data_IF_582567121125
#
_entry.id   IF_582567121125
#
_cell.length_a   1.000
_cell.length_b   1.000
_cell.length_c   1.000
_cell.angle_alpha   90.00
_cell.angle_beta   90.00
_cell.angle_gamma   90.00
#
_symmetry.space_group_name_H-M   'P 1'
#
loop_
_entity.id
_entity.type
_entity.pdbx_description
1 polymer ?
#
# COMPACT_ATOMS: atom_id res chain seq x y z
N UNK A 1 8.17 18.02 -2.99
CA UNK A 1 8.63 18.58 -4.55
C UNK A 1 7.57 19.65 -4.85
N UNK A 2 6.13 18.49 -5.58
CA UNK A 2 5.20 19.44 -6.33
C UNK A 2 4.86 21.15 -5.94
N UNK A 3 4.89 21.22 -4.58
CA UNK A 3 4.36 22.47 -4.44
C UNK A 3 5.49 23.43 -4.17
N UNK A 4 7.43 23.09 -3.51
CA UNK A 4 8.39 23.65 -4.27
C UNK A 4 8.54 23.93 -5.40
N UNK A 5 8.03 23.07 -6.50
CA UNK A 5 8.45 23.77 -7.78
C UNK A 5 7.50 24.20 -8.35
N UNK A 6 6.43 24.47 -8.09
CA UNK A 6 5.23 25.05 -8.37
C UNK A 6 5.90 26.92 -8.04
N UNK A 7 6.07 27.14 -6.55
CA UNK A 7 6.19 28.67 -6.25
C UNK A 7 8.37 28.66 -6.60
N UNK A 8 8.51 28.14 -7.61
CA UNK A 8 9.88 28.27 -7.88
C UNK A 8 10.63 28.50 -6.46
N UNK A 9 10.46 27.93 -5.65
CA UNK A 9 11.76 27.48 -4.49
C UNK A 9 12.83 26.72 -4.97
N UNK A 10 13.89 26.92 -4.89
CA UNK A 10 15.15 26.18 -5.45
C UNK A 10 15.22 25.23 -4.14
N UNK A 11 15.31 24.29 -4.33
CA UNK A 11 15.85 22.92 -3.57
C UNK A 11 17.21 22.54 -4.18
N UNK A 12 18.20 21.95 -3.04
CA UNK A 12 18.98 20.65 -3.97
C UNK A 12 19.07 19.44 -2.88
N UNK A 13 19.24 18.71 -4.04
CA UNK A 13 19.08 17.36 -3.69
C UNK A 13 20.69 16.35 -2.68
N UNK A 14 20.18 16.08 -1.46
CA UNK A 14 21.81 15.49 -1.53
C UNK A 14 21.53 13.94 -0.64
N UNK A 15 22.00 13.09 -0.93
CA UNK A 15 22.18 12.06 -0.57
C UNK A 15 23.59 11.52 1.17
N UNK A 16 23.21 10.65 2.01
CA UNK A 16 24.02 10.26 2.89
C UNK A 16 25.21 9.52 2.63
N UNK A 17 26.32 9.66 2.39
CA UNK A 17 27.77 8.72 1.98
C UNK A 17 28.31 8.50 3.05
N UNK A 18 28.89 7.72 3.88
CA UNK A 18 29.94 7.58 5.07
C UNK A 18 29.71 8.72 5.85
N UNK A 19 28.43 9.01 6.29
CA UNK A 19 28.48 10.22 7.25
C UNK A 19 28.16 11.77 6.80
N UNK A 20 28.23 11.64 5.52
CA UNK A 20 28.27 12.92 5.27
C UNK A 20 27.43 13.43 4.02
N UNK A 21 26.83 14.47 3.75
CA UNK A 21 26.11 15.01 2.84
C UNK A 21 26.85 15.06 1.03
N UNK A 22 26.75 14.33 0.18
CA UNK A 22 26.96 14.55 -1.37
C UNK A 22 26.35 14.96 -1.81
N UNK A 23 26.02 15.93 -2.64
CA UNK A 23 25.80 16.55 -3.80
C UNK A 23 24.50 15.36 -4.63
N UNK A 24 23.69 15.98 -5.12
CA UNK A 24 23.13 14.99 -5.73
C UNK A 24 21.93 13.50 -5.28
N UNK A 25 20.95 13.35 -6.23
CA UNK A 25 20.28 12.48 -6.06
C UNK A 25 21.41 11.26 -6.93
N UNK A 26 21.25 9.86 -5.68
CA UNK A 26 21.72 8.49 -5.82
C UNK A 26 21.08 7.79 -6.41
N UNK A 27 20.45 7.17 -7.95
CA UNK A 27 19.62 6.35 -8.62
C UNK A 27 20.13 5.02 -7.82
N UNK A 28 19.07 4.57 -7.86
CA UNK A 28 19.10 3.28 -7.09
C UNK A 28 19.39 2.01 -8.15
N UNK A 29 20.36 1.39 -7.81
CA UNK A 29 20.96 0.43 -8.62
C UNK A 29 20.05 -0.11 -9.56
N UNK A 30 20.47 -0.84 -10.59
CA UNK A 30 19.26 -1.66 -10.85
C UNK A 30 19.48 -3.33 -9.93
N UNK A 31 20.53 -3.78 -9.54
CA UNK A 31 20.62 -4.91 -8.68
C UNK A 31 20.02 -4.26 -7.54
N UNK A 32 20.09 -3.03 -6.85
CA UNK A 32 18.85 -3.39 -5.39
C UNK A 32 17.71 -2.75 -6.05
N UNK A 33 17.50 -2.55 -6.79
CA UNK A 33 15.56 -2.69 -7.31
C UNK A 33 15.53 -4.45 -7.40
N UNK A 34 16.57 -5.24 -8.00
CA UNK A 34 16.35 -6.46 -8.33
C UNK A 34 16.20 -7.41 -6.68
N UNK A 35 16.97 -6.73 -5.96
CA UNK A 35 17.04 -7.16 -4.65
C UNK A 35 16.01 -6.91 -3.70
N UNK A 36 15.00 -5.46 -3.57
CA UNK A 36 13.82 -5.66 -3.28
C UNK A 36 12.74 -6.08 -3.49
N UNK A 37 12.42 -6.70 -4.97
CA UNK A 37 11.65 -7.45 -5.66
C UNK A 37 11.43 -8.68 -5.41
N UNK A 38 12.82 -8.92 -5.12
CA UNK A 38 13.35 -11.12 -4.14
C UNK A 38 12.68 -11.12 -3.08
N UNK A 39 12.98 -9.76 -2.39
CA UNK A 39 12.24 -9.74 -0.76
C UNK A 39 10.51 -9.98 -0.71
N UNK A 40 9.89 -9.63 -1.94
CA UNK A 40 8.39 -9.39 -2.22
C UNK A 40 7.74 -10.32 -2.76
N UNK A 41 6.85 -11.37 -2.00
CA UNK A 41 6.19 -12.23 -2.45
C UNK A 41 4.67 -11.96 -2.78
N UNK A 42 4.30 -11.23 -4.34
CA UNK A 42 3.09 -10.53 -4.33
C UNK A 42 2.05 -11.93 -4.36
N UNK A 43 0.49 -12.12 -3.35
CA UNK A 43 0.05 -12.80 -3.42
C UNK A 43 -1.23 -12.76 -4.92
N UNK A 44 -0.60 -14.07 -6.01
CA UNK A 44 -1.54 -14.45 -7.15
C UNK A 44 -2.37 -15.64 -6.86
N UNK A 45 -3.53 -15.44 -6.16
CA UNK A 45 -4.51 -16.56 -6.18
C UNK A 45 -6.25 -16.18 -5.77
N UNK A 46 -6.93 -17.28 -5.41
CA UNK A 46 -8.29 -16.74 -5.56
C UNK A 46 -8.55 -16.33 -4.55
N UNK A 47 -8.37 -15.74 -3.36
CA UNK A 47 -8.75 -14.99 -2.44
C UNK A 47 -8.41 -13.20 -2.99
N UNK A 48 -7.69 -13.42 -4.26
CA UNK A 48 -7.58 -11.83 -5.26
C UNK A 48 -9.38 -11.66 -5.61
N UNK A 49 -10.37 -12.67 -5.49
CA UNK A 49 -11.30 -12.89 -6.06
C UNK A 49 -12.70 -12.13 -5.59
N UNK A 50 -12.57 -10.94 -5.49
CA UNK A 50 -13.72 -10.07 -4.33
C UNK A 50 -14.72 -9.86 -5.37
N UNK A 51 -14.97 -10.87 -6.05
CA UNK A 51 -16.42 -10.66 -6.83
C UNK A 51 -17.53 -11.42 -5.86
N UNK A 52 -18.81 -10.85 -6.40
CA UNK A 52 -20.17 -11.51 -5.73
C UNK A 52 -20.86 -10.85 -6.97
N UNK A 53 -21.41 -11.99 -8.14
CA UNK A 53 -22.19 -12.66 -9.25
C UNK A 53 -21.85 -12.48 -9.89
N UNK A 54 -22.92 -12.76 -11.25
CA UNK A 54 -22.65 -13.57 -12.55
C UNK A 54 -21.94 -12.68 -13.87
N UNK A 55 -21.13 -11.28 -13.11
CA UNK A 55 -20.49 -10.29 -14.37
C UNK A 55 -19.37 -9.84 -13.48
N UNK A 56 -18.03 -10.88 -13.94
CA UNK A 56 -16.91 -10.92 -13.60
C UNK A 56 -16.24 -9.39 -14.76
N UNK A 57 -16.04 -8.20 -14.56
CA UNK A 57 -15.77 -7.14 -14.90
C UNK A 57 -13.90 -7.61 -14.13
N UNK A 58 -13.45 -7.65 -14.78
CA UNK A 58 -11.88 -7.86 -14.81
C UNK A 58 -11.13 -6.96 -14.33
N UNK A 59 -11.63 -5.97 -14.69
CA UNK A 59 -10.72 -5.07 -14.28
C UNK A 59 -11.36 -3.55 -14.30
N UNK A 60 -11.94 -3.71 -12.83
CA UNK A 60 -12.06 -2.78 -11.80
C UNK A 60 -11.11 -1.58 -11.85
N UNK A 61 -10.85 -0.69 -12.19
CA UNK A 61 -9.51 0.35 -11.14
C UNK A 61 -9.51 0.73 -10.38
N UNK A 62 -11.05 0.71 -10.04
CA UNK A 62 -11.47 1.85 -9.06
C UNK A 62 -11.59 0.68 -7.80
N UNK A 63 -11.34 -0.45 -7.80
CA UNK A 63 -11.99 -1.90 -6.96
C UNK A 63 -10.50 -1.09 -6.31
N UNK A 64 -11.33 -1.38 -4.41
CA UNK A 64 -11.07 -0.55 -3.20
C UNK A 64 -10.67 0.76 -3.23
N UNK A 65 -10.96 1.52 -4.44
CA UNK A 65 -10.89 3.18 -3.58
C UNK A 65 -11.52 3.74 -2.70
N UNK A 66 -11.49 4.65 -2.12
CA UNK A 66 -12.58 5.25 -1.19
C UNK A 66 -13.98 5.63 -1.47
N UNK A 67 -14.51 5.93 -2.77
CA UNK A 67 -15.30 5.90 -3.56
C UNK A 67 -16.37 4.71 -3.74
N UNK A 68 -15.22 3.40 -4.11
CA UNK A 68 -16.06 2.38 -4.12
C UNK A 68 -16.80 1.55 -2.93
N UNK A 69 -15.65 1.88 -1.46
CA UNK A 69 -16.03 1.39 -0.08
C UNK A 69 -17.50 1.94 0.28
N UNK A 70 -17.54 3.62 -0.38
CA UNK A 70 -19.05 4.30 -0.08
C UNK A 70 -20.10 4.20 -0.07
N UNK A 71 -19.93 2.86 -1.39
CA UNK A 71 -21.22 2.26 -2.06
C UNK A 71 -21.92 1.24 -1.34
N UNK A 72 -23.15 1.55 -0.87
CA UNK A 72 -23.54 0.40 -0.43
C UNK A 72 -24.08 -0.65 -0.50
N UNK A 73 -24.34 -0.93 -1.93
CA UNK A 73 -24.32 -2.13 -2.85
C UNK A 73 -22.90 -2.59 -2.72
N UNK A 74 -21.77 -2.70 -2.21
CA UNK A 74 -20.79 -3.24 -2.16
C UNK A 74 -20.44 -3.93 -0.82
N UNK A 75 -21.28 -3.42 0.20
CA UNK A 75 -21.73 -4.11 1.92
C UNK A 75 -20.94 -5.84 2.00
N UNK A 76 -21.87 -6.43 0.90
CA UNK A 76 -21.54 -7.93 0.94
C UNK A 76 -20.05 -8.32 0.10
N UNK A 77 -20.01 -7.29 -0.74
CA UNK A 77 -18.05 -7.48 -1.23
C UNK A 77 -17.07 -7.35 -0.20
N UNK A 78 -17.35 -6.20 0.89
CA UNK A 78 -16.49 -5.91 1.99
C UNK A 78 -16.29 -6.81 3.10
N UNK A 79 -17.91 -7.57 3.07
CA UNK A 79 -17.71 -8.77 3.91
C UNK A 79 -16.99 -10.15 3.61
N UNK A 80 -16.78 -10.20 1.94
CA UNK A 80 -15.84 -11.20 1.68
C UNK A 80 -14.88 -10.47 1.30
N UNK A 81 -14.59 -9.43 1.33
CA UNK A 81 -12.82 -8.76 1.32
C UNK A 81 -12.15 -9.53 2.58
N UNK A 82 -13.04 -8.52 3.81
CA UNK A 82 -12.59 -9.26 4.98
C UNK A 82 -12.50 -10.92 5.17
N UNK A 83 -13.23 -11.28 4.54
CA UNK A 83 -13.03 -13.05 5.14
C UNK A 83 -11.81 -13.54 4.24
N UNK A 84 -11.32 -12.92 2.69
CA UNK A 84 -10.42 -13.81 2.09
C UNK A 84 -8.94 -12.68 2.32
N UNK A 85 -9.44 -11.62 3.49
CA UNK A 85 -7.92 -10.83 4.11
C UNK A 85 -7.87 -12.08 5.13
N UNK A 86 -8.59 -12.74 5.87
CA UNK A 86 -8.60 -13.48 6.99
C UNK A 86 -7.90 -15.11 6.40
N UNK A 87 -8.87 -15.27 5.42
CA UNK A 87 -8.46 -16.57 4.96
C UNK A 87 -7.01 -16.67 4.53
N UNK A 88 -6.06 -15.58 3.88
CA UNK A 88 -5.23 -15.34 3.28
C UNK A 88 -4.12 -15.34 4.41
N UNK A 89 -3.99 -14.82 5.33
CA UNK A 89 -3.11 -14.34 6.43
C UNK A 89 -3.26 -15.99 7.38
N UNK A 90 -4.37 -16.75 7.61
CA UNK A 90 -4.44 -17.75 8.02
C UNK A 90 -4.33 -18.87 7.60
N UNK A 91 -4.40 -19.65 6.68
CA UNK A 91 -4.65 -20.24 5.93
C UNK A 91 -3.46 -20.61 4.58
N UNK A 92 -3.04 -19.51 3.63
CA UNK A 92 -2.23 -19.13 2.67
C UNK A 92 -0.85 -18.91 4.16
N UNK A 93 -0.76 -18.07 4.69
CA UNK A 93 0.70 -17.65 5.20
C UNK A 93 0.94 -18.79 6.64
N UNK A 94 -0.63 -18.85 7.37
CA UNK A 94 -0.20 -19.59 8.51
C UNK A 94 0.19 -18.82 9.67
N UNK A 95 -0.34 -17.61 9.53
CA UNK A 95 0.34 -16.54 10.22
C UNK A 95 -0.32 -16.60 11.72
N UNK A 96 0.32 -16.23 12.50
CA UNK A 96 0.30 -15.54 13.83
C UNK A 96 -0.21 -13.54 13.70
N UNK A 97 -1.42 -13.47 14.78
CA UNK A 97 -1.77 -12.28 14.67
C UNK A 97 -0.27 -11.15 14.42
N UNK A 98 0.55 -11.54 15.26
CA UNK A 98 2.09 -10.61 15.48
C UNK A 98 2.77 -10.89 14.69
N UNK A 99 1.93 -11.41 12.97
CA UNK A 99 3.33 -11.61 12.10
C UNK A 99 2.58 -10.76 10.57
N UNK A 100 1.18 -9.97 11.30
CA UNK A 100 0.28 -9.63 10.70
C UNK A 100 0.74 -8.18 10.23
N UNK A 101 0.57 -7.60 8.96
CA UNK A 101 0.45 -6.05 9.31
C UNK A 101 -0.59 -5.55 8.27
N UNK A 102 -1.91 -4.84 8.55
CA UNK A 102 -2.63 -4.45 7.30
C UNK A 102 -3.04 -3.14 7.57
N UNK A 103 -3.30 -2.54 6.42
CA UNK A 103 -3.91 -1.31 6.11
C UNK A 103 -5.28 -1.13 5.46
N UNK A 104 -6.04 -0.24 5.39
CA UNK A 104 -7.44 0.16 4.82
C UNK A 104 -7.63 1.90 4.76
N UNK A 105 -8.59 2.30 4.10
CA UNK A 105 -8.73 3.86 4.86
C UNK A 105 -9.32 3.60 6.34
N UNK A 106 -9.28 4.63 6.90
CA UNK A 106 -9.40 4.57 8.10
C UNK A 106 -10.89 4.34 8.80
N UNK A 107 -11.87 4.95 7.85
CA UNK A 107 -13.29 5.40 8.03
C UNK A 107 -14.20 3.65 8.19
N UNK A 108 -13.17 2.77 7.13
CA UNK A 108 -13.84 1.43 7.06
C UNK A 108 -12.83 0.21 7.88
N UNK A 109 -11.86 0.78 8.09
CA UNK A 109 -10.95 -0.27 9.11
C UNK A 109 -11.62 -1.16 10.38
N UNK A 110 -13.07 -0.29 10.64
CA UNK A 110 -13.62 -1.08 11.77
C UNK A 110 -14.74 -2.33 11.13
N UNK A 111 -14.83 -2.34 9.50
CA UNK A 111 -15.70 -3.44 9.15
C UNK A 111 -15.11 -4.26 8.54
N UNK A 112 -13.89 -4.22 8.84
CA UNK A 112 -12.62 -5.04 8.19
C UNK A 112 -11.79 -6.16 9.21
N UNK A 113 -12.00 -5.83 10.23
CA UNK A 113 -12.04 -7.04 11.69
C UNK A 113 -12.11 -8.01 11.09
N UNK A 114 -11.10 -8.82 11.57
CA UNK A 114 -11.26 -10.52 12.13
C UNK A 114 -10.06 -10.64 13.34
N UNK A 115 -9.90 -11.94 13.17
CA UNK A 115 -9.15 -12.52 14.26
C UNK A 115 -7.47 -12.40 13.96
N UNK A 116 -7.10 -12.23 12.89
CA UNK A 116 -5.96 -12.04 11.84
C UNK A 116 -5.86 -10.48 11.58
N UNK A 117 -6.78 -9.42 11.33
CA UNK A 117 -6.82 -8.33 11.36
C UNK A 117 -7.24 -7.33 12.37
N UNK A 118 -6.48 -6.22 13.48
CA UNK A 118 -6.88 -5.72 14.94
C UNK A 118 -7.00 -3.97 14.67
N UNK A 119 -8.10 -3.41 14.88
CA UNK A 119 -7.95 -2.45 14.62
C UNK A 119 -8.38 -1.77 15.99
N UNK A 120 -8.17 -0.43 16.55
CA UNK A 120 -8.15 0.26 18.09
C UNK A 120 -7.97 -1.09 18.93
N UNK A 121 -7.31 -1.19 19.15
CA UNK A 121 -7.07 -2.20 20.50
C UNK A 121 -5.52 -1.94 21.10
N UNK A 122 -5.05 -2.34 21.82
CA UNK A 122 -3.55 -2.34 22.49
C UNK A 122 -2.72 -3.10 21.49
N UNK A 123 -3.13 -4.18 21.23
CA UNK A 123 -2.59 -4.93 20.34
C UNK A 123 -2.47 -5.23 18.48
N UNK A 124 -3.41 -3.33 18.05
CA UNK A 124 -3.59 -3.18 17.10
C UNK A 124 -2.64 -3.36 16.12
N UNK A 125 -2.17 -4.51 14.53
CA UNK A 125 -1.87 -4.47 14.31
C UNK A 125 -2.18 -3.98 12.39
N UNK A 126 -2.93 -2.84 13.06
CA UNK A 126 -3.33 -1.91 11.57
C UNK A 126 -2.41 -0.67 11.28
N UNK A 127 -1.84 -0.33 10.33
CA UNK A 127 -1.37 0.97 10.44
C UNK A 127 -1.41 1.64 9.23
N UNK A 128 -1.83 2.74 9.60
CA UNK A 128 -2.50 4.11 8.35
C UNK A 128 -1.50 3.35 6.90
N UNK A 129 -2.05 3.85 5.86
CA UNK A 129 -1.21 3.90 4.43
C UNK A 129 -0.41 5.08 4.53
N UNK A 130 -0.57 6.40 4.96
CA UNK A 130 0.29 7.34 4.93
C UNK A 130 0.73 7.99 6.22
N UNK A 131 1.13 6.59 7.03
CA UNK A 131 1.88 6.78 8.64
C UNK A 131 3.32 7.34 8.05
N UNK A 132 3.65 8.15 8.96
CA UNK A 132 5.31 8.84 8.54
C UNK A 132 6.14 7.76 9.33
N UNK A 133 7.25 7.78 9.19
CA UNK A 133 8.17 7.41 10.75
C UNK A 133 8.10 6.39 11.72
N UNK A 134 7.61 4.68 11.51
CA UNK A 134 7.98 3.94 12.62
C UNK A 134 8.21 2.91 12.40
N UNK A 135 9.19 2.19 13.18
CA UNK A 135 9.90 0.69 13.68
C UNK A 135 9.10 0.15 14.12
N UNK A 136 7.68 0.43 14.82
CA UNK A 136 7.36 -0.86 15.58
C UNK A 136 6.44 -1.92 14.74
N UNK A 137 6.40 -2.09 13.35
CA UNK A 137 6.42 -3.05 12.39
C UNK A 137 7.22 -3.80 11.69
N UNK A 138 8.35 -3.60 12.15
CA UNK A 138 9.53 -3.66 11.48
C UNK A 138 10.06 -5.10 11.40
N UNK A 139 9.24 -6.09 12.19
CA UNK A 139 9.19 -7.93 12.38
C UNK A 139 8.24 -8.56 11.41
N UNK A 140 7.18 -7.73 10.95
CA UNK A 140 5.75 -8.08 10.32
C UNK A 140 6.53 -8.81 8.72
N UNK A 141 6.06 -9.88 8.81
CA UNK A 141 6.40 -10.81 7.35
C UNK A 141 4.84 -10.95 6.38
N UNK A 142 3.83 -10.55 7.01
CA UNK A 142 2.64 -10.74 6.32
C UNK A 142 1.85 -9.67 6.28
N UNK A 143 1.79 -9.17 4.92
CA UNK A 143 1.34 -7.81 4.68
C UNK A 143 -0.16 -8.05 4.10
N UNK A 144 -0.86 -6.82 4.26
CA UNK A 144 -2.68 -7.34 3.65
C UNK A 144 -2.79 -5.61 3.83
N UNK A 145 -2.81 -5.03 2.56
CA UNK A 145 -2.95 -3.92 1.91
C UNK A 145 -4.34 -3.54 1.15
N UNK A 146 -5.62 -3.41 1.66
CA UNK A 146 -6.54 -3.44 1.21
C UNK A 146 -7.34 -1.95 1.24
N UNK A 147 -7.04 -1.31 -0.12
CA UNK A 147 -6.92 0.38 -0.43
C UNK A 147 -6.18 0.16 -2.00
N UNK A 148 -7.15 1.13 -2.38
CA UNK A 148 -6.27 1.75 -3.59
C UNK A 148 -6.14 3.38 -3.51
N UNK A 149 -5.18 3.52 -3.47
CA UNK A 149 -4.73 4.83 -4.02
C UNK A 149 -4.76 5.90 -4.73
N UNK A 150 -5.55 6.63 -4.81
CA UNK A 150 -6.02 8.14 -5.38
C UNK A 150 -5.13 9.31 -4.75
N UNK A 151 -4.44 10.54 -5.92
CA UNK A 151 -4.94 11.49 -5.32
C UNK A 151 -6.08 12.48 -4.89
N UNK A 152 -5.58 13.70 -4.33
CA UNK A 152 -7.12 13.97 -3.82
C UNK A 152 -7.40 15.02 -5.05
N UNK A 153 -8.43 14.91 -5.67
CA UNK A 153 -8.67 15.91 -7.10
C UNK A 153 -8.48 17.24 -6.97
N UNK A 154 -8.53 17.91 -5.64
CA UNK A 154 -7.91 19.56 -6.20
C UNK A 154 -6.97 19.15 -5.78
N UNK A 155 -5.66 18.71 -5.59
CA UNK A 155 -4.80 18.79 -5.33
C UNK A 155 -3.68 18.73 -6.68
N UNK A 156 -4.02 17.44 -7.70
CA UNK A 156 -4.22 16.87 -8.60
C UNK A 156 -4.24 18.23 -9.72
N UNK A 157 -5.30 18.66 -9.88
CA UNK A 157 -5.66 20.04 -9.92
C UNK A 157 -4.70 21.02 -10.18
N UNK A 158 -4.44 21.40 -8.96
CA UNK A 158 -3.46 22.75 -8.30
C UNK A 158 -2.35 22.59 -9.06
N UNK A 159 -1.39 20.81 -9.23
CA UNK A 159 -0.43 20.85 -9.66
C UNK A 159 -0.66 21.10 -11.22
N UNK A 160 -1.63 20.73 -12.08
CA UNK A 160 -1.70 20.22 -13.74
C UNK A 160 -2.00 21.82 -13.90
N UNK A 161 -2.62 22.75 -13.14
CA UNK A 161 -2.76 24.14 -13.60
C UNK A 161 -1.44 25.07 -14.40
N UNK A 162 -0.49 24.55 -14.13
CA UNK A 162 0.28 25.27 -13.97
C UNK A 162 1.15 24.22 -14.64
N UNK A 163 0.68 23.62 -15.87
CA UNK A 163 1.43 22.11 -16.68
C UNK A 163 2.36 21.11 -16.03
N UNK A 164 2.40 21.34 -14.92
CA UNK A 164 3.07 19.85 -14.30
C UNK A 164 2.21 18.72 -14.14
N UNK A 165 2.83 17.73 -14.77
CA UNK A 165 2.30 16.66 -15.33
C UNK A 165 2.31 15.53 -14.09
N UNK A 166 1.21 15.53 -13.72
CA UNK A 166 0.36 14.79 -12.14
C UNK A 166 0.62 13.30 -12.95
N UNK A 167 1.35 12.32 -12.30
CA UNK A 167 1.60 10.84 -12.14
C UNK A 167 0.74 10.15 -11.27
N UNK A 168 -0.66 9.52 -11.27
CA UNK A 168 -1.46 8.99 -10.43
C UNK A 168 -0.63 7.81 -9.97
N UNK A 169 -0.22 6.79 -11.01
CA UNK A 169 0.49 5.76 -10.69
C UNK A 169 1.54 6.09 -9.89
N UNK A 170 2.30 6.94 -9.88
CA UNK A 170 3.88 7.02 -9.45
C UNK A 170 3.09 7.40 -7.92
N UNK A 171 2.69 8.48 -8.09
CA UNK A 171 1.80 8.71 -6.13
C UNK A 171 1.64 7.05 -5.67
N UNK A 172 0.13 6.86 -6.16
CA UNK A 172 -0.10 4.90 -5.56
C UNK A 172 1.42 4.10 -5.12
N UNK A 173 2.04 3.64 -6.22
CA UNK A 173 3.21 2.90 -6.05
C UNK A 173 4.38 3.66 -4.96
N UNK A 174 4.50 4.99 -4.76
CA UNK A 174 5.19 5.63 -3.97
C UNK A 174 4.64 5.49 -2.42
N UNK A 175 3.22 5.82 -2.52
CA UNK A 175 2.48 5.38 -1.31
C UNK A 175 2.55 3.59 -0.78
N UNK A 176 2.88 2.83 -1.71
CA UNK A 176 2.53 1.39 -1.53
C UNK A 176 4.16 1.21 -0.99
N UNK A 177 4.92 1.35 -1.53
CA UNK A 177 6.67 1.19 -1.20
C UNK A 177 6.43 2.08 -0.04
N UNK A 178 6.87 3.09 0.14
CA UNK A 178 6.76 3.41 1.87
C UNK A 178 6.19 3.00 3.35
N UNK A 179 4.48 2.10 2.75
CA UNK A 179 4.15 1.52 3.69
C UNK A 179 4.75 0.09 3.40
N UNK A 180 5.23 -0.76 2.77
CA UNK A 180 5.31 -1.95 2.65
C UNK A 180 7.20 -1.80 3.15
N UNK A 181 7.88 -0.60 3.35
CA UNK A 181 8.94 -0.35 4.05
C UNK A 181 9.02 -0.32 5.63
N UNK A 182 7.63 -0.26 6.55
CA UNK A 182 7.29 -0.44 7.55
C UNK A 182 7.52 -2.13 8.02
N UNK A 183 7.41 -2.71 7.46
CA UNK A 183 7.60 -3.94 7.71
C UNK A 183 9.20 -4.58 7.94
N UNK A 184 9.18 -5.99 7.79
CA UNK A 184 10.38 -7.00 7.58
C UNK A 184 10.89 -6.60 6.77
N UNK A 185 11.00 -6.02 5.39
CA UNK A 185 11.99 -6.04 4.65
C UNK A 185 13.03 -5.14 4.68
N UNK A 186 12.45 -4.02 5.68
CA UNK A 186 13.75 -3.09 6.00
C UNK A 186 14.95 -3.28 6.40
N UNK A 187 14.62 -4.58 7.44
CA UNK A 187 15.93 -5.82 7.73
C UNK A 187 15.95 -6.57 7.16
N UNK A 188 15.89 -6.84 5.80
CA UNK A 188 15.99 -7.53 4.34
C UNK A 188 15.63 -8.69 4.67
N UNK A 189 14.49 -9.03 5.21
CA UNK A 189 13.55 -10.09 5.33
C UNK A 189 12.65 -10.21 4.21
N UNK A 190 12.16 -11.31 3.80
CA UNK A 190 10.64 -11.56 3.08
C UNK A 190 9.76 -11.43 3.87
N UNK A 191 9.34 -11.00 2.20
CA UNK A 191 7.37 -10.35 3.22
C UNK A 191 6.59 -10.88 1.74
N UNK A 192 5.10 -11.65 2.49
CA UNK A 192 4.05 -11.91 1.34
C UNK A 192 2.94 -11.08 1.45
N UNK A 193 2.52 -10.36 0.44
CA UNK A 193 1.68 -9.35 0.47
C UNK A 193 0.64 -10.03 0.09
N UNK A 194 -0.64 -9.39 0.42
CA UNK A 194 -2.51 -9.20 0.03
C UNK A 194 -2.80 -8.18 -0.55
N UNK A 195 -2.49 -7.89 -2.39
CA UNK A 195 -3.21 -6.74 -2.77
C UNK A 195 -4.41 -7.07 -3.71
N UNK A 196 -5.66 -7.62 -3.19
CA UNK A 196 -6.82 -7.81 -3.70
C UNK A 196 -6.87 -6.45 -4.69
N UNK A 197 -7.10 -5.22 -5.02
CA UNK A 197 -6.95 -4.12 -5.96
C UNK A 197 -5.64 -4.08 -7.02
N UNK A 198 -6.31 -4.70 -8.16
CA UNK A 198 -5.64 -5.42 -9.00
C UNK A 198 -4.57 -4.03 -9.35
N UNK A 199 -5.29 -2.73 -9.73
CA UNK A 199 -4.56 -1.69 -10.23
C UNK A 199 -3.32 -1.43 -9.06
N UNK A 200 -3.14 -1.58 -7.92
CA UNK A 200 -2.31 -1.42 -6.97
C UNK A 200 -1.42 -2.46 -7.12
N UNK A 201 -1.83 -3.84 -7.49
CA UNK A 201 -1.01 -5.34 -7.37
C UNK A 201 -0.07 -4.84 -8.85
N UNK A 202 -0.63 -4.33 -9.95
CA UNK A 202 0.50 -4.20 -11.05
C UNK A 202 1.38 -3.52 -10.85
N UNK A 203 0.84 -2.26 -10.58
CA UNK A 203 2.26 -0.93 -9.68
C UNK A 203 3.58 -2.10 -9.39
N UNK A 204 3.29 -2.82 -8.60
CA UNK A 204 4.51 -3.51 -7.74
C UNK A 204 5.34 -4.94 -8.84
N UNK A 205 4.11 -4.88 -9.47
CA UNK A 205 4.94 -6.03 -10.42
C UNK A 205 5.95 -5.69 -11.78
#
# INVERSE_FOLDING_TARGET
AGYLIKNDVSFDFYHIENGSFTDGYQEVTPAEKSRFKELIEIYEGSYNDNWYGKTRKKDDRFLLSQNWFSKQSNSVRINQLRNNAYNFARYKCKAHKEDVLWTSYKDYAGVLISDKLTYQSRKSNWLAWNTKATNQYADRTVLVYLLNVFPNPLFKNYLENDNFKFNEDDYALSALLQWIWRSAIRNGKKVTIYIPAPRMRQLLT
#
